data_IF_210098043863
#
_entry.id   IF_210098043863
#
_cell.length_a   1.000
_cell.length_b   1.000
_cell.length_c   1.000
_cell.angle_alpha   90.00
_cell.angle_beta   90.00
_cell.angle_gamma   90.00
#
_symmetry.space_group_name_H-M   'P 1'
#
loop_
_entity.id
_entity.type
_entity.pdbx_description
1 polymer ?
#
# COMPACT_ATOMS: atom_id res chain seq x y z
N UNK A 1 -7.01 16.76 -10.19
CA UNK A 1 -5.71 17.79 -9.89
C UNK A 1 -5.22 16.86 -8.89
N UNK A 2 -4.13 16.32 -9.47
CA UNK A 2 -3.09 15.38 -8.85
C UNK A 2 -2.05 15.80 -7.67
N UNK A 3 -2.25 15.78 -6.50
CA UNK A 3 -1.59 15.60 -5.46
C UNK A 3 -0.35 15.55 -5.65
N UNK A 4 0.67 16.70 -5.30
CA UNK A 4 1.51 16.90 -5.29
C UNK A 4 2.15 16.08 -3.81
N UNK A 5 1.39 16.91 -3.05
CA UNK A 5 1.63 16.00 -1.66
C UNK A 5 1.14 14.86 -0.81
N UNK A 6 1.99 13.96 0.33
CA UNK A 6 1.05 12.84 0.10
C UNK A 6 -0.43 13.15 1.04
N UNK A 7 -1.31 12.18 0.87
CA UNK A 7 -2.55 12.31 0.96
C UNK A 7 -2.46 11.88 3.01
N UNK A 8 -1.32 11.00 3.14
CA UNK A 8 -1.23 10.75 4.56
C UNK A 8 0.16 11.13 5.19
N UNK A 9 0.56 12.31 5.34
CA UNK A 9 1.68 12.61 5.22
C UNK A 9 2.57 11.80 6.71
N UNK A 10 1.97 11.61 7.22
CA UNK A 10 2.01 10.66 8.77
C UNK A 10 2.55 9.18 8.16
N UNK A 11 2.26 8.80 7.51
CA UNK A 11 2.31 7.46 6.49
C UNK A 11 3.44 7.65 5.53
N UNK A 12 4.28 8.61 5.22
CA UNK A 12 5.48 8.66 4.62
C UNK A 12 6.60 7.97 5.18
N UNK A 13 7.07 7.92 6.29
CA UNK A 13 7.61 6.89 6.59
C UNK A 13 7.37 5.37 6.46
N UNK A 14 9.00 4.54 6.25
CA UNK A 14 8.96 3.07 5.86
C UNK A 14 8.49 2.40 7.31
N UNK A 15 9.03 2.58 8.25
CA UNK A 15 8.53 2.05 9.92
C UNK A 15 7.27 2.42 10.27
N UNK A 16 6.82 3.79 9.72
CA UNK A 16 5.57 4.12 10.43
C UNK A 16 4.61 3.23 9.58
N UNK A 17 4.47 3.31 8.63
CA UNK A 17 3.76 2.14 7.76
C UNK A 17 4.00 0.55 8.37
N UNK A 18 4.69 0.00 8.51
CA UNK A 18 5.28 -1.22 8.87
C UNK A 18 4.51 -1.34 9.99
N UNK A 19 4.62 -0.17 11.05
CA UNK A 19 4.11 -0.68 12.69
C UNK A 19 2.22 -1.15 12.27
N UNK A 20 1.46 -0.30 11.26
CA UNK A 20 0.30 -0.59 11.29
C UNK A 20 0.26 -2.11 10.95
N UNK A 21 0.91 -2.84 10.27
CA UNK A 21 0.86 -4.73 10.09
C UNK A 21 0.49 -4.72 11.44
N UNK A 22 1.13 -4.84 12.76
CA UNK A 22 0.80 -5.35 13.82
C UNK A 22 0.31 -6.45 14.04
N UNK A 23 -1.24 -5.63 13.18
CA UNK A 23 -2.39 -7.18 13.71
C UNK A 23 -2.63 -7.33 12.51
N UNK A 24 -2.03 -7.83 11.13
CA UNK A 24 -2.47 -8.09 9.81
C UNK A 24 -2.54 -9.33 10.27
N UNK A 25 -3.76 -10.03 9.73
CA UNK A 25 -4.31 -11.57 9.54
C UNK A 25 -3.13 -12.04 8.90
N UNK A 26 -2.82 -12.94 9.83
CA UNK A 26 -1.58 -14.11 9.26
C UNK A 26 -1.98 -15.49 8.61
N UNK A 27 -3.59 -15.58 8.56
CA UNK A 27 -3.39 -16.66 7.47
C UNK A 27 -3.87 -16.19 5.49
N UNK A 28 -4.18 -14.95 5.73
CA UNK A 28 -4.16 -14.09 4.65
C UNK A 28 -2.78 -14.41 3.73
N UNK A 29 -3.61 -15.55 2.15
CA UNK A 29 -1.96 -15.65 1.48
C UNK A 29 -1.56 -15.13 0.10
N UNK A 30 -1.88 -13.69 0.58
CA UNK A 30 -1.70 -12.46 -0.12
C UNK A 30 0.13 -11.90 -0.13
N UNK A 31 0.30 -11.15 -0.51
CA UNK A 31 2.13 -10.66 -0.36
C UNK A 31 2.26 -10.31 0.70
N UNK A 32 3.75 -10.13 1.26
CA UNK A 32 4.43 -10.44 2.08
C UNK A 32 4.24 -8.58 2.41
N UNK A 33 3.80 -8.53 3.48
CA UNK A 33 4.13 -6.88 4.69
C UNK A 33 4.72 -5.93 4.35
N UNK A 34 6.24 -6.25 4.28
CA UNK A 34 7.53 -5.98 3.38
C UNK A 34 7.08 -5.25 2.19
N UNK A 35 6.68 -6.24 1.50
CA UNK A 35 6.26 -5.71 -0.14
C UNK A 35 5.21 -4.59 -0.70
N UNK A 36 3.91 -5.21 0.66
CA UNK A 36 3.39 -3.24 1.03
C UNK A 36 3.65 -2.68 1.07
N UNK A 37 4.08 -2.50 2.14
CA UNK A 37 5.26 -1.57 2.89
C UNK A 37 6.14 -0.59 1.23
N UNK A 38 6.74 -1.59 0.96
CA UNK A 38 7.79 -1.22 -0.24
C UNK A 38 6.74 -0.41 -1.28
N UNK A 39 5.53 -0.62 -1.55
CA UNK A 39 4.57 -0.47 -2.19
C UNK A 39 4.03 0.70 -1.76
N UNK A 40 4.37 1.46 -1.05
CA UNK A 40 3.51 2.80 -0.16
C UNK A 40 2.41 2.24 0.21
N UNK A 41 1.80 1.24 0.63
CA UNK A 41 0.79 0.84 1.23
C UNK A 41 0.70 1.04 3.19
N UNK A 42 -0.07 1.05 3.43
CA UNK A 42 -0.12 0.59 5.56
C UNK A 42 -1.76 0.03 5.49
N UNK A 43 -2.23 -0.79 6.58
CA UNK A 43 -2.47 -1.52 7.00
C UNK A 43 -3.86 -0.47 7.31
N UNK A 44 -5.36 -0.36 7.31
CA UNK A 44 -6.46 0.51 7.33
C UNK A 44 -6.84 -0.16 8.76
N UNK A 45 -6.18 -1.40 9.45
CA UNK A 45 -7.17 -2.10 10.28
C UNK A 45 -8.37 -2.87 10.32
N UNK A 46 -8.90 -2.57 8.83
CA UNK A 46 -10.27 -3.31 8.73
C UNK A 46 -9.88 -4.54 7.25
N UNK A 47 -10.01 -5.57 8.22
CA UNK A 47 -9.59 -7.29 7.09
C UNK A 47 -8.78 -7.31 6.44
N UNK A 48 -8.15 -7.14 5.49
CA UNK A 48 -7.15 -7.18 4.70
C UNK A 48 -6.94 -5.67 3.99
N UNK A 49 -7.89 -4.97 4.00
CA UNK A 49 -7.34 -3.19 3.12
C UNK A 49 -6.40 -2.93 3.74
N UNK A 50 -5.61 -2.53 2.69
CA UNK A 50 -4.55 -1.35 2.49
C UNK A 50 -4.51 -0.33 2.15
N UNK A 51 -4.16 1.07 2.08
CA UNK A 51 -4.01 2.38 1.68
C UNK A 51 -2.82 2.90 1.37
N UNK A 52 -2.52 3.26 0.08
CA UNK A 52 -1.22 4.10 -0.55
C UNK A 52 -1.74 5.53 0.46
N UNK A 53 0.00 5.73 0.94
CA UNK A 53 0.12 7.13 2.17
C UNK A 53 -0.39 8.31 0.91
N UNK A 54 0.24 8.19 0.19
CA UNK A 54 0.76 9.23 -1.65
C UNK A 54 -0.72 9.58 -2.12
N UNK A 55 -1.68 8.29 -2.59
CA UNK A 55 -2.44 8.73 -3.30
C UNK A 55 -3.94 8.40 -2.95
N UNK A 56 -4.01 7.45 -1.40
CA UNK A 56 -5.24 7.34 -0.74
C UNK A 56 -5.97 5.98 -1.70
N UNK A 57 -5.26 5.24 -2.89
CA UNK A 57 -5.79 4.20 -3.25
C UNK A 57 -6.16 3.13 -2.18
N UNK A 58 -7.47 2.66 -1.83
CA UNK A 58 -7.17 1.39 -0.95
C UNK A 58 -7.49 -0.06 -1.76
N UNK A 59 -6.65 -0.76 -1.59
CA UNK A 59 -6.89 -2.41 -2.16
C UNK A 59 -6.61 -3.30 -1.13
N UNK A 60 -7.84 -4.64 -1.41
CA UNK A 60 -8.44 -5.25 -0.76
C UNK A 60 -8.60 -6.74 -1.39
N UNK A 61 -8.82 -7.98 -0.99
CA UNK A 61 -9.13 -9.08 -1.07
C UNK A 61 -8.06 -9.56 -1.77
N UNK A 62 -6.95 -9.80 -1.05
CA UNK A 62 -5.33 -9.99 -1.48
C UNK A 62 -5.76 -11.57 -2.28
N UNK A 63 -4.89 -12.08 -3.33
CA UNK A 63 -4.57 -13.25 -3.39
C UNK A 63 -3.40 -13.67 -3.21
N UNK A 64 -2.96 -15.15 -3.20
CA UNK A 64 -1.79 -15.51 -3.16
C UNK A 64 -0.27 -15.41 -4.48
N UNK A 65 -1.05 -14.98 -5.15
CA UNK A 65 -0.46 -14.66 -6.88
C UNK A 65 -0.25 -13.17 -6.66
N UNK A 66 -1.10 -12.16 -6.11
CA UNK A 66 -1.03 -10.89 -6.21
C UNK A 66 0.58 -9.90 -5.75
N UNK A 67 1.14 -8.93 -6.42
CA UNK A 67 2.31 -8.45 -6.06
C UNK A 67 1.76 -6.78 -6.19
N UNK A 68 1.92 -6.53 -4.82
CA UNK A 68 1.04 -5.61 -4.17
C UNK A 68 1.33 -4.03 -4.95
N UNK A 69 2.81 -4.04 -5.60
CA UNK A 69 3.41 -2.84 -6.49
C UNK A 69 2.23 -3.12 -7.85
N UNK A 70 2.28 -4.19 -8.95
CA UNK A 70 1.15 -4.25 -9.67
C UNK A 70 -0.12 -4.13 -9.63
N UNK A 71 -0.69 -4.19 -8.44
CA UNK A 71 -1.93 -3.67 -8.37
C UNK A 71 -2.33 -2.61 -7.92
N UNK A 72 -1.52 -1.86 -7.08
CA UNK A 72 -1.37 -0.38 -6.97
C UNK A 72 -1.09 0.38 -8.52
N UNK A 73 -0.16 -0.36 -9.28
CA UNK A 73 0.29 0.47 -10.72
C UNK A 73 -1.21 0.38 -11.65
N UNK A 74 -1.74 -0.82 -11.18
CA UNK A 74 -3.22 -1.13 -12.41
C UNK A 74 -4.13 -0.10 -11.73
N UNK A 75 -4.21 -0.29 -10.42
CA UNK A 75 -5.60 0.69 -10.29
C UNK A 75 -5.39 1.83 -10.04
N UNK A 76 -4.01 2.71 -10.03
CA UNK A 76 -3.63 4.19 -9.82
C UNK A 76 -2.37 4.17 -10.84
N UNK A 77 -2.35 4.11 -11.92
CA UNK A 77 -0.83 4.52 -12.90
C UNK A 77 -0.42 5.67 -13.01
N UNK A 78 -1.11 6.69 -12.21
CA UNK A 78 -0.62 8.26 -11.84
C UNK A 78 -0.49 8.51 -10.81
N UNK A 79 -0.52 7.59 -9.37
CA UNK A 79 0.35 7.75 -8.10
C UNK A 79 1.62 7.75 -8.55
N UNK A 80 1.94 8.96 -7.47
CA UNK A 80 3.63 9.20 -8.04
C UNK A 80 5.01 8.76 -7.23
N UNK A 81 4.23 7.88 -6.46
CA UNK A 81 5.04 7.18 -5.32
C UNK A 81 5.14 5.92 -6.49
N UNK A 82 4.18 5.54 -6.65
CA UNK A 82 4.09 3.88 -7.38
C UNK A 82 5.52 4.08 -9.05
N UNK A 83 4.99 5.50 -9.21
CA UNK A 83 5.35 5.89 -10.73
C UNK A 83 7.40 5.53 -10.40
N UNK A 84 7.28 6.52 -9.17
CA UNK A 84 9.22 6.39 -8.69
C UNK A 84 9.65 5.12 -7.90
N UNK A 85 8.58 4.15 -7.86
CA UNK A 85 9.59 2.53 -6.91
C UNK A 85 9.47 1.70 -8.56
N UNK A 86 9.28 2.11 -9.83
CA UNK A 86 9.16 1.17 -10.35
C UNK A 86 9.26 1.97 -11.81
N UNK A 87 9.34 3.12 -12.18
CA UNK A 87 10.50 4.13 -12.95
C UNK A 87 11.64 3.81 -13.12
#
# INVERSE_FOLDING_TARGET
VYSLQPLYPEYVGYSTRLKTFKDWPRYLQGPKVEDMVRSGLFYSQIGDKVVCFQCGLGLKFWEPNDCAYKEHARFNPQCKYVKMVCG
#
